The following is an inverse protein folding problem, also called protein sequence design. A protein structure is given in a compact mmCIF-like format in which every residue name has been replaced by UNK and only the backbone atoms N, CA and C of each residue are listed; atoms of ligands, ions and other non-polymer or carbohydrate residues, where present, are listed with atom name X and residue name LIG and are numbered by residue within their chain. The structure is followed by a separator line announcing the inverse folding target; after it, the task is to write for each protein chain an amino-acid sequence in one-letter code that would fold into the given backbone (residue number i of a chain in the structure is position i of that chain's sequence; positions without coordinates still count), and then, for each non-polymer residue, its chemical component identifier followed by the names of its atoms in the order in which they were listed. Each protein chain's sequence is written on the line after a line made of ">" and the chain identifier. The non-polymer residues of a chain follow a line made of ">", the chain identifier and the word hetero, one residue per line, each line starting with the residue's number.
data_IF_454601793858
#
_entry.id   IF_454601793858
#
_cell.length_a   1.000
_cell.length_b   1.000
_cell.length_c   1.000
_cell.angle_alpha   90.00
_cell.angle_beta   90.00
_cell.angle_gamma   90.00
#
_symmetry.space_group_name_H-M   'P 1'
#
loop_
_entity.id
_entity.type
_entity.pdbx_description
1 polymer ?
#
# COMPACT_ATOMS: atom_id res chain seq x y z
N UNK A 1 12.04 -12.17 43.86
CA UNK A 1 10.35 -12.32 44.38
C UNK A 1 9.99 -13.38 44.26
N UNK A 2 9.72 -13.67 45.68
CA UNK A 2 9.20 -14.91 45.43
C UNK A 2 7.66 -14.72 45.54
N UNK A 3 6.80 -16.14 45.27
CA UNK A 3 5.54 -16.22 44.46
C UNK A 3 4.89 -16.35 45.92
N UNK A 4 3.61 -14.90 45.89
CA UNK A 4 2.80 -15.55 47.03
C UNK A 4 2.26 -16.85 47.07
N UNK A 5 2.32 -17.55 48.63
CA UNK A 5 1.47 -18.86 48.89
C UNK A 5 0.15 -19.01 48.35
N UNK A 6 -0.19 -19.83 47.25
CA UNK A 6 -1.88 -19.92 46.72
C UNK A 6 -2.24 -19.98 45.56
N UNK A 7 -0.90 -19.68 44.56
CA UNK A 7 -1.24 -19.12 43.18
C UNK A 7 -0.63 -20.80 42.27
N UNK A 8 -1.87 -21.53 41.63
CA UNK A 8 -1.22 -22.60 40.82
C UNK A 8 -0.10 -22.28 40.11
N UNK A 9 0.71 -22.67 39.53
CA UNK A 9 1.75 -22.77 38.48
C UNK A 9 1.48 -22.21 37.55
N UNK A 10 0.47 -22.90 36.77
CA UNK A 10 -0.59 -22.86 36.10
C UNK A 10 -1.28 -21.68 35.48
N UNK A 11 -1.68 -21.22 36.80
CA UNK A 11 -2.44 -20.07 37.06
C UNK A 11 -1.77 -18.86 36.43
N UNK A 12 -0.41 -18.67 37.45
CA UNK A 12 0.75 -17.82 37.23
C UNK A 12 1.07 -17.96 35.75
N UNK A 13 1.40 -19.50 34.59
CA UNK A 13 1.59 -19.24 33.39
C UNK A 13 0.69 -18.17 32.55
N UNK A 14 -0.66 -19.28 32.78
CA UNK A 14 -1.93 -18.69 32.23
C UNK A 14 -1.99 -16.91 32.09
N UNK A 15 -1.63 -16.32 33.32
CA UNK A 15 -1.69 -14.53 33.39
C UNK A 15 -0.02 -14.25 32.86
N UNK A 16 0.62 -14.77 32.60
CA UNK A 16 2.07 -14.78 31.78
C UNK A 16 1.81 -14.42 30.07
N UNK A 17 0.68 -15.31 29.47
CA UNK A 17 0.74 -15.49 28.11
C UNK A 17 -0.08 -14.29 27.66
N UNK A 18 -1.39 -13.63 28.82
CA UNK A 18 -2.17 -12.74 28.03
C UNK A 18 -1.23 -10.94 28.60
N UNK A 19 0.17 -10.76 28.78
CA UNK A 19 0.52 -9.80 28.48
C UNK A 19 0.39 -9.15 27.12
N UNK A 20 -0.37 -7.96 26.74
CA UNK A 20 0.67 -7.26 25.05
C UNK A 20 1.69 -7.17 25.38
N UNK A 21 2.15 -7.35 24.86
CA UNK A 21 3.79 -6.41 25.16
C UNK A 21 3.57 -5.45 24.38
N UNK A 22 4.31 -4.26 24.86
CA UNK A 22 3.86 -3.52 24.26
C UNK A 22 4.76 -3.05 23.51
N UNK A 23 4.33 -3.21 22.19
CA UNK A 23 4.96 -2.82 20.69
C UNK A 23 5.54 -1.50 20.88
N UNK A 24 6.57 -0.89 21.19
CA UNK A 24 7.28 0.61 20.46
C UNK A 24 6.85 0.55 19.13
N UNK A 25 6.12 1.83 19.06
CA UNK A 25 5.82 2.26 17.64
C UNK A 25 7.33 2.55 17.28
N UNK A 26 7.01 1.54 15.97
CA UNK A 26 8.22 2.49 14.62
C UNK A 26 7.75 3.76 14.81
N UNK A 27 8.68 4.21 14.48
CA UNK A 27 8.90 6.11 13.82
C UNK A 27 8.99 5.46 12.43
N UNK A 28 8.16 5.60 11.65
CA UNK A 28 8.28 5.65 10.32
C UNK A 28 8.15 6.98 9.73
N UNK A 29 9.64 6.98 8.91
CA UNK A 29 9.79 8.32 8.34
C UNK A 29 8.68 8.58 7.41
N UNK A 30 8.23 10.27 7.72
CA UNK A 30 7.27 11.32 6.97
C UNK A 30 8.23 11.25 5.17
N UNK A 31 6.90 10.89 4.37
CA UNK A 31 7.20 11.73 2.89
C UNK A 31 7.81 13.06 2.72
N UNK A 32 7.28 13.67 3.69
CA UNK A 32 7.99 15.28 3.90
C UNK A 32 9.69 15.06 4.35
N UNK A 33 10.18 14.41 4.90
CA UNK A 33 11.51 14.39 5.55
C UNK A 33 12.59 14.55 4.35
N UNK A 34 12.18 13.85 2.94
CA UNK A 34 13.20 14.12 1.59
C UNK A 34 13.27 15.64 0.98
N UNK A 35 12.24 16.73 1.95
CA UNK A 35 12.10 18.05 1.62
C UNK A 35 12.91 19.00 2.07
N UNK A 36 14.40 19.63 1.62
CA UNK A 36 15.04 20.30 2.11
C UNK A 36 14.52 21.61 2.64
N UNK A 37 14.96 21.98 3.84
CA UNK A 37 13.77 22.74 5.02
C UNK A 37 14.46 24.82 3.92
N UNK A 38 15.40 24.69 3.38
CA UNK A 38 15.66 25.57 2.70
C UNK A 38 15.08 25.86 1.51
N UNK A 39 14.60 24.81 0.47
CA UNK A 39 13.49 25.06 -0.47
C UNK A 39 12.61 26.14 -0.59
N UNK A 40 12.76 26.65 -1.15
CA UNK A 40 10.94 27.96 -1.09
C UNK A 40 10.09 27.14 -1.57
N UNK A 41 8.31 27.90 -0.36
CA UNK A 41 7.75 27.83 -0.99
C UNK A 41 6.94 27.83 -2.90
N UNK A 42 5.97 26.93 -3.16
CA UNK A 42 6.05 26.52 -4.38
C UNK A 42 5.35 28.04 -5.62
N UNK A 43 4.38 28.94 -4.34
CA UNK A 43 4.28 30.12 -4.95
C UNK A 43 4.72 31.06 -5.47
N UNK A 44 6.48 31.13 -4.57
CA UNK A 44 7.17 32.02 -5.01
C UNK A 44 8.65 31.66 -5.81
N UNK A 45 8.78 30.35 -5.82
CA UNK A 45 9.63 29.70 -6.66
C UNK A 45 10.01 30.25 -8.60
N UNK A 46 9.06 30.74 -8.98
CA UNK A 46 8.92 30.62 -10.50
C UNK A 46 9.63 32.63 -10.25
N UNK A 47 9.32 33.60 -9.14
CA UNK A 47 9.84 34.50 -9.58
C UNK A 47 10.92 35.19 -9.55
N UNK A 48 11.66 36.40 -10.65
CA UNK A 48 12.86 36.37 -10.55
C UNK A 48 13.79 37.18 -9.83
N UNK A 49 12.61 38.03 -9.58
CA UNK A 49 13.21 39.04 -7.90
C UNK A 49 13.72 38.19 -6.54
N UNK A 50 13.12 37.00 -6.50
CA UNK A 50 13.79 36.00 -5.30
C UNK A 50 15.33 35.83 -5.11
N UNK A 51 15.97 35.91 -6.10
CA UNK A 51 17.52 35.76 -6.19
C UNK A 51 17.96 37.16 -5.53
N UNK A 52 17.73 38.06 -5.51
CA UNK A 52 18.07 39.58 -5.53
C UNK A 52 18.11 39.98 -3.92
N UNK A 53 16.84 38.80 -3.46
CA UNK A 53 16.34 39.24 -1.75
C UNK A 53 17.23 39.07 -0.50
N UNK A 54 16.98 39.81 0.35
CA UNK A 54 17.84 39.66 1.34
C UNK A 54 17.57 38.18 2.18
N UNK A 55 18.50 37.65 2.49
CA UNK A 55 18.42 36.13 2.64
C UNK A 55 17.69 36.03 4.35
N UNK A 56 17.02 36.78 5.01
CA UNK A 56 15.89 36.90 6.25
C UNK A 56 14.95 36.85 5.49
N UNK A 57 14.90 37.57 4.40
CA UNK A 57 13.06 37.26 3.90
C UNK A 57 13.53 35.97 2.87
N UNK A 58 14.33 35.31 2.44
CA UNK A 58 14.53 33.99 1.98
C UNK A 58 14.15 33.15 2.63
N UNK A 59 14.48 33.38 4.03
CA UNK A 59 14.41 32.23 5.67
C UNK A 59 12.59 31.88 5.73
N UNK A 60 12.22 33.40 5.35
CA UNK A 60 10.74 33.16 5.83
C UNK A 60 9.80 32.57 4.72
N UNK A 61 10.41 32.84 3.59
CA UNK A 61 9.79 31.89 2.48
C UNK A 61 10.60 30.39 2.14
N UNK A 62 10.81 30.21 2.85
CA UNK A 62 11.32 28.59 3.12
C UNK A 62 10.74 28.07 3.53
N UNK A 63 10.94 26.40 3.26
CA UNK A 63 10.00 25.79 3.78
C UNK A 63 10.24 25.11 5.31
N UNK A 64 11.17 26.18 6.00
CA UNK A 64 11.60 25.54 7.15
C UNK A 64 10.68 26.36 7.87
N UNK A 65 10.26 27.80 7.45
CA UNK A 65 8.81 28.67 7.93
C UNK A 65 7.50 27.94 7.52
N UNK A 66 7.61 26.99 6.55
CA UNK A 66 6.50 26.54 6.00
C UNK A 66 5.58 25.47 7.07
N UNK A 67 4.07 25.88 6.72
CA UNK A 67 3.10 24.97 7.05
C UNK A 67 3.05 23.76 6.62
N UNK A 68 2.31 22.65 7.02
CA UNK A 68 2.28 21.30 6.67
C UNK A 68 1.64 21.38 5.04
N UNK A 69 1.03 22.20 4.72
CA UNK A 69 0.37 22.27 3.75
C UNK A 69 0.92 23.01 2.41
N UNK A 70 1.34 24.00 2.68
CA UNK A 70 2.76 23.90 1.98
C UNK A 70 3.89 23.29 1.35
N UNK A 71 4.27 22.61 2.37
CA UNK A 71 5.00 21.30 2.02
C UNK A 71 4.52 20.05 0.95
N UNK A 72 2.88 20.19 1.30
CA UNK A 72 1.79 18.91 0.79
C UNK A 72 1.96 19.52 -0.54
N UNK A 73 1.79 20.84 -0.58
CA UNK A 73 1.39 21.48 -2.14
C UNK A 73 3.11 21.03 -3.47
N UNK A 74 4.27 21.02 -2.36
CA UNK A 74 5.71 20.57 -3.41
C UNK A 74 5.58 19.30 -3.63
N UNK A 75 5.25 18.27 -2.59
CA UNK A 75 5.37 17.03 -2.49
C UNK A 75 4.05 16.37 -3.82
N UNK A 76 3.12 17.03 -3.78
CA UNK A 76 2.11 17.17 -5.18
C UNK A 76 2.23 17.71 -5.92
N UNK A 77 3.56 18.41 -6.31
CA UNK A 77 3.54 18.78 -7.74
C UNK A 77 4.97 18.04 -8.30
N UNK A 78 5.89 17.28 -7.18
CA UNK A 78 6.79 16.64 -7.53
C UNK A 78 6.22 15.06 -8.12
N UNK A 79 5.40 14.59 -7.24
CA UNK A 79 4.88 13.25 -7.57
C UNK A 79 4.27 13.32 -9.08
N UNK A 80 3.32 14.52 -9.03
CA UNK A 80 2.76 14.71 -10.67
C UNK A 80 3.94 14.94 -11.46
N UNK A 81 4.87 15.67 -11.50
CA UNK A 81 5.78 15.76 -12.31
C UNK A 81 6.47 14.48 -12.52
N UNK A 82 7.02 13.56 -11.32
CA UNK A 82 7.02 12.28 -12.09
C UNK A 82 6.36 11.46 -12.99
N UNK A 83 4.95 11.68 -12.43
CA UNK A 83 3.74 10.92 -13.07
C UNK A 83 3.42 11.59 -14.79
N UNK A 84 3.41 12.62 -14.82
CA UNK A 84 3.40 13.78 -15.73
C UNK A 84 3.82 13.10 -17.23
N UNK A 85 3.05 13.32 -18.43
CA UNK A 85 4.08 12.96 -19.75
C UNK A 85 4.41 14.32 -20.85
N UNK A 86 3.55 15.07 -20.46
CA UNK A 86 3.75 16.82 -21.65
C UNK A 86 3.52 17.84 -20.32
N UNK A 87 4.34 18.94 -20.47
CA UNK A 87 4.28 19.86 -20.00
C UNK A 87 2.93 20.80 -19.75
N UNK A 88 2.12 20.46 -20.85
CA UNK A 88 0.64 21.21 -20.66
C UNK A 88 0.05 20.53 -20.01
N UNK A 89 -0.35 19.32 -19.35
CA UNK A 89 -0.93 18.56 -18.76
C UNK A 89 -2.26 18.77 -17.52
N UNK A 90 -1.97 20.13 -17.49
CA UNK A 90 -2.44 20.82 -16.41
C UNK A 90 -3.74 21.19 -16.40
N UNK A 91 -4.67 20.28 -16.80
CA UNK A 91 -6.06 20.22 -16.43
C UNK A 91 -7.65 21.37 -16.94
N UNK A 92 -7.21 21.14 -18.73
CA UNK A 92 -8.31 22.01 -19.07
C UNK A 92 -9.71 21.09 -19.70
N UNK A 93 -10.89 21.36 -19.44
CA UNK A 93 -12.16 20.18 -19.08
C UNK A 93 -12.61 19.84 -19.94
N UNK A 94 -12.47 19.52 -21.49
CA UNK A 94 -13.44 19.54 -22.13
C UNK A 94 -12.67 18.33 -23.34
N UNK A 95 -11.60 17.90 -23.64
CA UNK A 95 -11.24 16.70 -24.26
C UNK A 95 -10.25 15.74 -23.81
N UNK A 96 -10.18 15.38 -22.31
CA UNK A 96 -8.98 15.34 -21.20
C UNK A 96 -9.73 14.03 -20.86
N UNK A 97 -10.60 13.47 -20.32
CA UNK A 97 -10.95 11.88 -19.75
C UNK A 97 -9.89 11.27 -18.90
N UNK A 98 -8.45 11.30 -19.54
CA UNK A 98 -7.29 10.33 -18.81
C UNK A 98 -5.91 11.06 -18.38
N UNK A 99 -6.00 12.71 -18.57
CA UNK A 99 -5.16 13.00 -18.35
C UNK A 99 -5.33 13.55 -16.95
N UNK A 100 -6.53 13.90 -16.91
CA UNK A 100 -7.11 14.53 -15.20
C UNK A 100 -6.70 13.77 -14.18
N UNK A 101 -7.25 12.57 -14.57
CA UNK A 101 -6.92 10.84 -13.79
C UNK A 101 -5.44 10.72 -13.35
N UNK A 102 -4.15 10.99 -13.66
CA UNK A 102 -3.06 10.76 -13.84
C UNK A 102 -2.45 12.10 -12.47
N UNK A 103 -3.24 12.78 -12.54
CA UNK A 103 -2.62 13.99 -11.63
C UNK A 103 -3.87 13.92 -10.40
N UNK A 104 -5.25 13.60 -10.57
CA UNK A 104 -5.69 12.68 -9.47
C UNK A 104 -5.06 11.77 -8.74
N UNK A 105 -4.66 10.63 -9.37
CA UNK A 105 -4.03 9.37 -8.83
C UNK A 105 -2.60 9.82 -7.68
N UNK A 106 -2.09 11.21 -8.61
CA UNK A 106 -0.59 11.34 -7.95
C UNK A 106 -1.53 12.20 -6.66
N UNK A 107 -2.50 13.45 -6.53
CA UNK A 107 -2.51 13.96 -5.57
C UNK A 107 -3.16 13.28 -4.55
N UNK A 108 -4.19 11.94 -4.74
CA UNK A 108 -4.40 11.04 -4.13
C UNK A 108 -3.38 10.09 -3.13
N UNK A 109 -2.53 9.60 -3.55
CA UNK A 109 -1.32 9.10 -3.57
C UNK A 109 -0.15 10.17 -2.65
N UNK A 110 -0.73 11.50 -2.77
CA UNK A 110 0.27 12.35 -1.72
C UNK A 110 -0.97 12.50 0.12
N UNK A 111 -2.25 12.61 -0.45
CA UNK A 111 -2.98 12.61 0.53
C UNK A 111 -2.82 11.45 1.77
N UNK A 112 -3.34 10.10 0.88
CA UNK A 112 -3.12 9.14 1.49
C UNK A 112 -2.12 8.57 2.48
N UNK A 113 -0.65 8.82 1.76
CA UNK A 113 0.19 9.13 2.76
C UNK A 113 0.27 10.26 3.66
N UNK A 114 0.16 11.05 3.32
CA UNK A 114 -0.12 11.75 4.78
C UNK A 114 -1.11 11.66 5.60
N UNK A 115 -2.56 11.15 5.15
CA UNK A 115 -3.28 10.57 6.03
C UNK A 115 -2.33 9.52 7.24
N UNK A 116 -2.11 8.62 6.44
CA UNK A 116 -1.05 7.17 6.91
C UNK A 116 -0.49 7.71 8.30
N UNK A 117 0.57 8.82 7.77
CA UNK A 117 1.41 9.39 8.62
C UNK A 117 0.86 10.06 10.51
N UNK A 118 -0.49 10.67 10.00
CA UNK A 118 -1.53 11.40 10.93
C UNK A 118 -1.71 10.25 11.77
N UNK A 119 -2.38 8.92 11.29
CA UNK A 119 -3.55 7.85 11.59
C UNK A 119 -2.43 7.09 12.51
N UNK A 120 -1.06 7.29 12.08
CA UNK A 120 0.13 6.14 13.16
C UNK A 120 -0.06 7.07 14.66
N UNK A 121 0.36 8.49 14.67
CA UNK A 121 0.14 9.44 15.37
C UNK A 121 -1.28 9.28 16.31
N UNK A 122 -2.22 9.65 15.57
CA UNK A 122 -3.17 9.57 16.23
C UNK A 122 -4.68 8.64 16.02
N UNK A 123 -4.52 7.49 16.32
CA UNK A 123 -5.40 5.81 15.62
C UNK A 123 -7.28 6.11 16.32
N UNK A 124 -6.82 7.34 17.10
CA UNK A 124 -8.11 6.98 17.27
C UNK A 124 -9.18 7.93 16.65
N UNK A 125 -8.63 8.57 15.66
CA UNK A 125 -9.11 9.63 14.84
C UNK A 125 -9.86 8.78 13.91
N UNK A 126 -11.53 8.77 13.68
CA UNK A 126 -12.33 8.17 12.95
C UNK A 126 -12.40 8.52 11.62
N UNK A 127 -12.66 10.23 11.64
CA UNK A 127 -12.63 11.07 10.72
C UNK A 127 -11.36 11.11 9.50
N UNK A 128 -10.56 11.26 10.04
CA UNK A 128 -9.87 10.82 9.32
C UNK A 128 -9.21 9.65 8.33
N UNK A 129 -9.66 8.28 9.70
CA UNK A 129 -9.50 7.08 9.04
C UNK A 129 -10.92 7.12 7.81
N UNK A 130 -12.18 7.55 8.07
CA UNK A 130 -12.43 7.44 6.66
C UNK A 130 -12.33 8.26 5.39
N UNK A 131 -11.99 9.41 5.70
CA UNK A 131 -11.03 10.29 4.50
C UNK A 131 -10.24 9.66 3.87
N UNK A 132 -9.29 8.28 4.48
CA UNK A 132 -8.37 7.76 3.78
C UNK A 132 -8.92 6.58 3.35
N UNK A 133 -10.27 5.99 3.67
CA UNK A 133 -10.60 4.85 3.13
C UNK A 133 -10.73 5.39 1.69
N UNK A 134 -11.97 6.34 1.45
CA UNK A 134 -12.70 7.00 0.77
C UNK A 134 -11.35 7.66 -0.59
N UNK A 135 -10.34 7.80 -0.17
CA UNK A 135 -8.88 8.43 -0.90
C UNK A 135 -8.45 6.94 -1.54
N UNK A 136 -8.12 5.90 -0.86
CA UNK A 136 -8.09 4.65 -1.60
C UNK A 136 -8.86 4.29 -2.14
N UNK A 137 -10.32 4.24 -1.91
CA UNK A 137 -11.23 3.66 -2.66
C UNK A 137 -11.23 4.68 -4.18
N UNK A 138 -11.26 5.75 -3.96
CA UNK A 138 -11.49 6.70 -5.27
C UNK A 138 -9.88 6.33 -6.66
N UNK A 139 -8.95 6.28 -5.47
CA UNK A 139 -7.98 5.97 -6.29
C UNK A 139 -8.05 4.45 -6.86
N UNK A 140 -8.20 3.45 -6.09
CA UNK A 140 -8.59 2.36 -6.85
C UNK A 140 -9.55 2.36 -8.21
N UNK A 141 -10.20 2.90 -8.23
CA UNK A 141 -11.72 3.71 -8.99
C UNK A 141 -10.62 4.11 -10.31
N UNK A 142 -10.10 4.93 -9.95
CA UNK A 142 -9.30 5.48 -11.48
C UNK A 142 -8.10 4.89 -11.78
N UNK A 143 -7.44 4.12 -11.32
CA UNK A 143 -6.40 2.97 -11.70
C UNK A 143 -7.52 1.84 -12.53
N UNK A 144 -8.30 1.16 -12.09
CA UNK A 144 -9.17 0.20 -12.66
C UNK A 144 -9.81 0.90 -13.95
N UNK A 145 -9.92 2.10 -13.68
CA UNK A 145 -10.36 3.00 -15.33
C UNK A 145 -9.41 2.92 -16.24
N UNK A 146 -8.44 3.60 -15.74
CA UNK A 146 -6.63 3.62 -16.37
C UNK A 146 -6.37 2.66 -16.71
N UNK A 147 -6.93 1.14 -16.25
CA UNK A 147 -6.27 -0.35 -17.22
C UNK A 147 -7.16 -0.72 -17.65
N UNK A 148 -8.19 0.48 -18.14
CA UNK A 148 -9.05 -0.23 -19.18
C UNK A 148 -8.94 0.13 -20.07
N UNK A 149 -8.55 1.59 -20.15
CA UNK A 149 -8.07 2.54 -21.47
C UNK A 149 -7.11 2.19 -22.48
N UNK A 150 -6.12 2.37 -21.14
CA UNK A 150 -4.42 2.81 -21.70
C UNK A 150 -3.86 1.76 -20.69
N UNK A 151 -3.13 0.21 -21.10
CA UNK A 151 -2.19 -0.44 -20.03
C UNK A 151 -1.41 0.21 -19.81
N UNK A 152 -0.30 0.89 -20.89
CA UNK A 152 0.98 1.62 -20.61
C UNK A 152 0.86 2.56 -19.89
N UNK A 153 -0.18 3.80 -19.54
CA UNK A 153 -0.25 4.76 -18.57
C UNK A 153 -0.33 4.01 -17.43
N UNK A 154 -1.08 3.08 -17.08
CA UNK A 154 -1.38 2.42 -15.85
C UNK A 154 -0.16 1.56 -15.91
N UNK A 155 0.36 0.78 -16.32
CA UNK A 155 1.94 -0.02 -15.60
C UNK A 155 2.79 0.87 -15.15
N UNK A 156 3.52 1.84 -15.87
CA UNK A 156 4.22 3.23 -15.82
C UNK A 156 4.35 3.97 -14.77
N UNK A 157 2.28 4.09 -14.42
CA UNK A 157 2.53 5.06 -13.68
C UNK A 157 2.37 4.08 -12.40
N UNK A 158 1.49 3.22 -11.79
CA UNK A 158 2.17 2.12 -10.89
C UNK A 158 3.75 1.93 -10.57
N UNK A 159 4.48 1.88 -11.43
CA UNK A 159 6.16 1.41 -10.89
C UNK A 159 6.41 2.84 -10.60
N UNK A 160 6.14 4.31 -11.46
CA UNK A 160 6.63 5.56 -11.02
C UNK A 160 6.37 5.98 -9.43
N UNK A 161 4.87 5.21 -8.93
CA UNK A 161 3.93 5.72 -7.45
C UNK A 161 4.64 4.34 -6.75
N UNK A 162 5.11 3.39 -7.63
CA UNK A 162 5.65 2.55 -6.15
C UNK A 162 3.71 1.73 -5.73
N UNK A 163 2.95 1.52 -6.64
CA UNK A 163 1.80 0.79 -6.27
C UNK A 163 1.21 -0.57 -7.05
N UNK A 164 1.11 -0.88 -5.73
CA UNK A 164 0.52 -2.94 -6.58
C UNK A 164 -0.86 -2.75 -6.29
N UNK A 165 -1.05 -2.83 -7.83
CA UNK A 165 -3.11 -3.24 -8.46
C UNK A 165 -3.10 -3.91 -8.12
N UNK A 166 -4.17 -4.74 -7.03
CA UNK A 166 -4.66 -6.05 -6.76
C UNK A 166 -6.14 -5.97 -7.16
N UNK A 167 -6.91 -6.59 -8.67
CA UNK A 167 -8.08 -6.55 -8.55
C UNK A 167 -9.60 -6.71 -7.34
N UNK A 168 -10.09 -6.01 -7.73
CA UNK A 168 -11.27 -6.70 -6.28
C UNK A 168 -11.42 -8.41 -6.50
N UNK A 169 -11.71 -9.15 -5.43
CA UNK A 169 -12.59 -10.23 -5.34
C UNK A 169 -13.59 -10.19 -5.59
N UNK A 170 -14.36 -11.15 -6.62
CA UNK A 170 -15.89 -11.65 -6.99
C UNK A 170 -16.87 -11.43 -5.97
N UNK A 171 -16.43 -11.98 -4.92
CA UNK A 171 -17.55 -12.15 -3.98
C UNK A 171 -16.67 -11.60 -2.31
N UNK A 172 -17.26 -10.70 -1.71
CA UNK A 172 -17.29 -10.07 -0.56
C UNK A 172 -17.73 -10.61 0.59
N UNK A 173 -17.52 -11.90 1.09
CA UNK A 173 -17.93 -12.79 2.02
C UNK A 173 -17.06 -12.68 3.31
N UNK A 174 -18.14 -12.77 4.81
CA UNK A 174 -17.48 -12.31 6.10
C UNK A 174 -17.24 -13.43 6.12
N UNK A 175 -15.80 -13.88 6.75
CA UNK A 175 -15.17 -15.21 6.82
C UNK A 175 -15.53 -15.49 8.48
N UNK A 176 -16.11 -16.61 8.55
CA UNK A 176 -16.41 -17.03 9.94
C UNK A 176 -15.25 -18.25 10.34
N UNK A 177 -15.02 -18.67 11.87
CA UNK A 177 -14.04 -19.45 12.14
C UNK A 177 -14.48 -20.70 11.71
N UNK A 178 -15.84 -21.45 11.97
CA UNK A 178 -16.18 -22.48 11.24
C UNK A 178 -15.86 -22.50 9.72
N UNK A 179 -16.03 -21.83 8.91
CA UNK A 179 -15.88 -21.88 7.68
C UNK A 179 -14.19 -21.53 7.19
N UNK A 180 -13.78 -20.81 8.12
CA UNK A 180 -12.12 -20.67 7.93
C UNK A 180 -11.32 -22.61 8.06
N UNK A 181 -11.70 -23.02 9.60
CA UNK A 181 -11.44 -24.94 9.54
C UNK A 181 -11.84 -25.42 8.35
N UNK A 182 -13.07 -25.57 8.16
CA UNK A 182 -13.62 -26.73 7.16
C UNK A 182 -12.78 -26.17 5.71
N UNK A 183 -12.41 -24.96 5.55
CA UNK A 183 -11.71 -24.46 4.35
C UNK A 183 -10.02 -25.11 4.24
N UNK A 184 -9.77 -24.77 4.88
CA UNK A 184 -8.16 -25.60 5.74
C UNK A 184 -8.51 -27.27 5.45
N UNK A 185 -9.41 -27.75 6.28
CA UNK A 185 -9.47 -29.22 6.11
C UNK A 185 -9.89 -29.94 4.90
N UNK A 186 -10.64 -29.19 4.31
CA UNK A 186 -10.65 -29.42 2.68
C UNK A 186 -9.51 -29.32 1.68
N UNK A 187 -8.56 -28.29 1.64
CA UNK A 187 -7.32 -28.39 1.30
C UNK A 187 -6.43 -29.44 1.95
N UNK A 188 -6.58 -29.51 3.00
CA UNK A 188 -5.57 -31.03 3.41
C UNK A 188 -5.60 -32.11 2.65
N UNK A 189 -7.24 -32.43 2.74
CA UNK A 189 -7.63 -33.94 2.13
C UNK A 189 -7.52 -33.34 0.52
N UNK A 190 -7.78 -32.89 0.12
CA UNK A 190 -7.60 -32.60 -1.48
C UNK A 190 -6.43 -32.75 -1.49
N UNK A 191 -5.27 -32.38 -1.02
CA UNK A 191 -3.58 -32.65 -1.02
C UNK A 191 -3.62 -34.27 -1.02
N UNK A 192 -3.61 -34.68 0.27
CA UNK A 192 -3.65 -36.45 0.50
C UNK A 192 -4.05 -37.04 -0.78
N UNK A 193 -5.28 -36.36 -1.48
CA UNK A 193 -6.49 -37.11 -2.29
C UNK A 193 -5.14 -37.48 -3.50
N UNK A 194 -4.23 -36.18 -3.88
CA UNK A 194 -3.47 -35.70 -4.91
C UNK A 194 -2.24 -36.81 -4.95
N UNK A 195 -1.68 -36.67 -3.81
CA UNK A 195 -0.80 -37.49 -3.48
C UNK A 195 -1.16 -39.24 -3.71
N UNK A 196 -1.90 -39.54 -3.28
CA UNK A 196 -2.25 -40.74 -3.30
C UNK A 196 -2.49 -41.22 -5.12
N UNK A 197 -3.44 -40.26 -5.88
CA UNK A 197 -3.80 -40.74 -7.14
C UNK A 197 -2.33 -40.45 -7.83
N UNK A 198 -1.15 -39.63 -7.22
CA UNK A 198 0.01 -39.12 -7.97
C UNK A 198 0.94 -41.01 -7.75
N UNK A 199 1.10 -41.33 -6.85
CA UNK A 199 1.60 -42.62 -6.32
C UNK A 199 1.13 -43.92 -7.37
N UNK A 200 -0.06 -43.86 -7.49
CA UNK A 200 -1.01 -44.61 -7.84
C UNK A 200 -0.43 -44.47 -9.44
N UNK A 201 -0.91 -43.53 -10.33
CA UNK A 201 -0.26 -42.58 -11.22
C UNK A 201 1.49 -43.35 -11.63
N UNK A 202 1.88 -43.37 -10.77
CA UNK A 202 3.61 -43.68 -10.80
C UNK A 202 4.09 -45.10 -10.73
N UNK A 203 2.81 -46.10 -10.06
CA UNK A 203 2.89 -47.72 -10.31
C UNK A 203 2.64 -47.68 -11.33
N UNK A 204 0.89 -47.33 -11.70
CA UNK A 204 0.54 -47.71 -13.02
C UNK A 204 1.92 -47.31 -14.51
N UNK A 205 2.04 -46.31 -14.48
CA UNK A 205 3.37 -45.71 -15.24
C UNK A 205 4.55 -47.18 -15.26
N UNK A 206 5.25 -47.21 -14.45
CA UNK A 206 6.37 -48.51 -14.22
C UNK A 206 6.16 -49.94 -14.39
N UNK A 207 4.63 -50.07 -14.10
CA UNK A 207 4.15 -51.63 -14.53
C UNK A 207 3.80 -51.83 -16.11
N UNK A 208 3.53 -50.08 -16.81
CA UNK A 208 3.81 -49.87 -18.43
C UNK A 208 4.66 -50.27 -19.05
N UNK A 209 5.90 -49.66 -18.23
CA UNK A 209 7.36 -49.75 -18.55
C UNK A 209 7.66 -50.86 -18.86
N UNK A 210 7.51 -52.12 -17.40
CA UNK A 210 7.94 -52.88 -17.46
C UNK A 210 7.45 -54.30 -18.54
N UNK A 211 6.11 -54.05 -18.92
CA UNK A 211 5.70 -54.62 -19.61
C UNK A 211 5.62 -54.43 -21.13
N UNK A 212 6.22 -52.88 -21.67
CA UNK A 212 6.64 -52.65 -22.79
C UNK A 212 8.28 -53.16 -22.59
N UNK A 213 9.00 -53.07 -22.27
CA UNK A 213 10.02 -54.04 -22.07
C UNK A 213 10.45 -55.43 -22.39
N UNK A 214 9.09 -56.21 -21.51
CA UNK A 214 8.74 -57.59 -21.80
C UNK A 214 8.35 -57.98 -23.25
N UNK A 215 7.96 -57.04 -23.66
CA UNK A 215 7.54 -57.38 -25.06
C UNK A 215 8.32 -56.97 -26.09
N UNK A 216 9.53 -56.51 -25.74
CA UNK A 216 10.89 -56.14 -26.47
C UNK A 216 12.07 -57.27 -26.50
N UNK A 217 11.92 -57.68 -25.58
CA UNK A 217 12.61 -59.03 -24.99
C UNK A 217 12.12 -60.61 -25.79
#
# INVERSE_FOLDING_TARGET
>A
FSPPPGCSPALQAARGYARPVPRKRKDIPSQLDDLPPTMLKKDYANLPIINSVDDVVKRLLSLEMASQKEKMKIKIQQLVEKVRRSPLDNGSFEVQGNFSLLFTVAVLTAKIRMFEEHLQRHPKDKNNRRQLLMAVDQRRKLLAYLRRVRHDTFESTCHKLDIQYSPPPAYTRRVTKRWLVKKAFCIKVFQEKQKLKAAERLKQKKEKQERAGAEQE
#
